data_IF_148022886972
#
_entry.id   IF_148022886972
#
_cell.length_a   1.000
_cell.length_b   1.000
_cell.length_c   1.000
_cell.angle_alpha   90.00
_cell.angle_beta   90.00
_cell.angle_gamma   90.00
#
_symmetry.space_group_name_H-M   'P 1'
#
loop_
_entity.id
_entity.type
_entity.pdbx_description
1 polymer ?
#
# COMPACT_ATOMS: atom_id res chain seq x y z
N UNK A 1 -21.36 10.13 24.10
CA UNK A 1 -21.08 8.78 25.11
C UNK A 1 -19.61 8.58 24.10
N UNK A 2 -18.30 8.76 24.66
CA UNK A 2 -17.13 8.20 24.17
C UNK A 2 -16.89 6.90 24.08
N UNK A 3 -17.04 6.11 23.94
CA UNK A 3 -16.54 4.78 23.49
C UNK A 3 -15.10 4.78 23.10
N UNK A 4 -14.19 5.38 24.06
CA UNK A 4 -12.66 4.86 23.38
C UNK A 4 -12.76 4.24 24.03
N UNK A 5 -12.35 2.91 22.90
CA UNK A 5 -12.09 1.45 23.28
C UNK A 5 -10.10 1.35 23.12
N UNK A 6 -9.70 1.50 24.51
CA UNK A 6 -8.78 1.19 24.93
C UNK A 6 -8.33 0.33 24.95
N UNK A 7 -7.86 -0.19 23.47
CA UNK A 7 -7.02 -0.69 23.02
C UNK A 7 -5.51 0.02 23.43
N UNK A 8 -4.54 -0.87 24.59
CA UNK A 8 -3.51 -0.70 24.86
C UNK A 8 -2.41 -0.62 23.80
N UNK A 9 -2.17 0.60 23.30
CA UNK A 9 -1.43 1.00 22.21
C UNK A 9 0.25 0.48 22.73
N UNK A 10 0.21 -0.88 22.85
CA UNK A 10 1.45 -1.39 23.14
C UNK A 10 2.22 -1.55 21.60
N UNK A 11 3.81 -0.85 21.87
CA UNK A 11 4.56 -1.26 20.66
C UNK A 11 4.46 -2.71 20.69
N UNK A 12 3.91 -3.17 19.15
CA UNK A 12 4.13 -4.41 18.70
C UNK A 12 5.46 -4.44 18.48
N UNK A 13 6.07 -6.16 18.50
CA UNK A 13 7.41 -6.37 18.81
C UNK A 13 7.78 -6.39 16.76
N UNK A 14 8.70 -5.70 16.33
CA UNK A 14 8.79 -5.09 15.06
C UNK A 14 10.00 -5.07 14.55
N UNK A 15 10.70 -5.66 13.52
CA UNK A 15 11.75 -5.60 13.02
C UNK A 15 12.32 -3.95 12.49
N UNK A 16 11.79 -2.57 12.52
CA UNK A 16 11.81 -1.55 11.94
C UNK A 16 12.61 -0.68 12.75
N UNK A 17 13.57 0.27 12.65
CA UNK A 17 14.46 1.29 13.41
C UNK A 17 12.93 2.85 13.83
N UNK A 18 13.33 3.01 14.57
CA UNK A 18 12.65 4.27 15.09
C UNK A 18 12.73 5.32 14.22
N UNK A 19 13.24 5.74 13.57
CA UNK A 19 13.84 6.48 12.48
C UNK A 19 14.14 5.96 11.22
N UNK A 20 13.05 6.23 10.00
CA UNK A 20 13.56 6.08 8.59
C UNK A 20 14.69 5.87 8.08
N UNK A 21 15.36 4.69 7.76
CA UNK A 21 16.17 4.64 7.40
C UNK A 21 16.46 5.58 5.82
N UNK A 22 17.72 5.70 5.35
CA UNK A 22 17.60 6.85 3.66
C UNK A 22 17.25 6.05 2.87
N UNK A 23 16.23 6.51 2.34
CA UNK A 23 15.63 5.64 0.59
C UNK A 23 16.81 6.96 -0.38
N UNK A 24 17.01 6.05 -1.21
CA UNK A 24 17.78 6.64 -2.81
C UNK A 24 16.77 5.51 -3.81
N UNK A 25 16.44 6.23 -4.70
CA UNK A 25 15.95 5.87 -5.67
C UNK A 25 16.20 6.45 -7.02
N UNK A 26 16.52 5.38 -7.90
CA UNK A 26 17.61 5.92 -9.17
C UNK A 26 16.95 5.02 -10.47
N UNK A 27 16.99 5.41 -11.68
CA UNK A 27 16.24 4.77 -12.70
C UNK A 27 17.23 3.57 -13.10
N UNK A 28 17.02 2.83 -13.44
CA UNK A 28 17.55 1.49 -14.02
C UNK A 28 17.93 1.27 -15.52
N UNK A 29 18.56 0.99 -16.52
CA UNK A 29 18.53 0.79 -17.85
C UNK A 29 18.30 -0.61 -17.92
N UNK A 30 18.34 -1.64 -16.66
CA UNK A 30 17.85 -2.76 -16.63
C UNK A 30 17.00 -3.09 -16.28
N UNK A 31 16.04 -4.04 -17.27
CA UNK A 31 14.36 -3.76 -17.48
C UNK A 31 13.57 -4.66 -17.11
N UNK A 32 12.73 -4.83 -15.93
CA UNK A 32 11.65 -5.71 -15.75
C UNK A 32 10.71 -5.56 -16.48
N UNK A 33 10.06 -5.93 -16.99
CA UNK A 33 8.88 -6.32 -17.97
C UNK A 33 7.83 -6.81 -17.38
N UNK A 34 8.03 -7.08 -16.48
CA UNK A 34 6.52 -8.22 -15.29
C UNK A 34 7.53 -8.56 -14.42
N UNK A 35 6.77 -8.74 -13.24
CA UNK A 35 6.79 -9.12 -11.91
C UNK A 35 5.81 -9.92 -11.36
N UNK A 36 5.90 -11.27 -10.80
CA UNK A 36 4.94 -11.68 -10.23
C UNK A 36 4.62 -11.37 -8.94
N UNK A 37 3.64 -10.75 -7.98
CA UNK A 37 3.28 -9.83 -6.95
C UNK A 37 2.38 -10.50 -5.88
N UNK A 38 2.64 -11.96 -5.45
CA UNK A 38 1.51 -12.24 -5.19
C UNK A 38 0.77 -11.96 -3.53
N UNK A 39 1.25 -10.68 -3.63
CA UNK A 39 0.74 -9.75 -2.08
C UNK A 39 -0.91 -9.42 -2.49
N UNK A 40 -1.67 -9.16 -1.22
CA UNK A 40 -2.55 -8.18 -1.63
C UNK A 40 -2.41 -7.32 -1.65
N UNK A 41 -2.94 -6.54 -3.16
CA UNK A 41 -2.70 -5.09 -3.30
C UNK A 41 -2.72 -3.76 -2.12
N UNK A 42 -1.79 -3.39 -2.02
CA UNK A 42 -1.49 -2.34 -1.32
C UNK A 42 -1.50 -2.80 0.26
N UNK A 43 -1.50 -4.04 0.67
CA UNK A 43 -1.84 -4.34 2.12
C UNK A 43 -0.43 -5.23 2.38
N UNK A 44 -0.03 -5.61 1.64
CA UNK A 44 1.58 -5.87 1.09
C UNK A 44 1.78 -7.66 2.20
N UNK A 45 0.69 -8.10 2.13
CA UNK A 45 0.59 -9.59 2.90
C UNK A 45 0.43 -10.73 2.05
N UNK A 46 0.85 -11.59 1.53
CA UNK A 46 0.80 -12.46 0.87
C UNK A 46 -0.64 -13.97 1.37
N UNK A 47 -1.34 -14.20 1.11
CA UNK A 47 -2.52 -14.77 1.42
C UNK A 47 -1.86 -16.25 1.70
N UNK A 48 -1.15 -16.62 2.30
CA UNK A 48 -0.58 -18.03 2.85
C UNK A 48 -0.48 -18.10 3.85
N UNK A 49 -0.30 -19.52 4.85
CA UNK A 49 -0.04 -19.78 5.79
C UNK A 49 1.26 -19.55 6.42
N UNK A 50 1.48 -18.81 7.21
CA UNK A 50 3.53 -18.43 6.94
C UNK A 50 3.59 -17.39 8.33
N UNK A 51 4.92 -16.79 8.23
CA UNK A 51 5.22 -15.77 9.45
C UNK A 51 4.45 -14.70 8.99
N UNK A 52 4.42 -13.79 10.24
CA UNK A 52 3.69 -12.47 9.96
C UNK A 52 4.25 -11.67 9.37
N UNK A 53 3.40 -10.59 8.37
CA UNK A 53 3.98 -9.83 7.44
C UNK A 53 4.36 -8.45 8.14
N UNK A 54 4.55 -7.47 8.02
CA UNK A 54 5.00 -6.30 9.00
C UNK A 54 5.12 -4.96 7.70
N UNK A 55 4.35 -3.88 8.20
CA UNK A 55 5.06 -2.51 7.32
C UNK A 55 5.00 -1.45 8.26
N UNK A 56 6.11 -0.82 8.38
CA UNK A 56 6.35 0.37 8.84
C UNK A 56 5.58 2.16 8.04
N UNK A 57 5.07 2.56 8.82
CA UNK A 57 4.72 3.56 8.28
C UNK A 57 5.24 5.23 8.78
N UNK A 58 6.17 6.47 8.06
CA UNK A 58 7.14 6.92 8.69
C UNK A 58 6.96 8.15 7.88
N UNK A 59 6.86 9.37 9.12
CA UNK A 59 6.21 10.43 8.66
C UNK A 59 7.37 11.14 7.84
N UNK A 60 7.11 11.86 6.57
CA UNK A 60 7.67 12.05 5.42
C UNK A 60 8.64 13.17 5.31
N UNK A 61 7.84 13.96 7.01
CA UNK A 61 8.93 15.41 7.36
C UNK A 61 9.78 14.98 8.28
N UNK A 62 9.02 14.26 9.16
CA UNK A 62 10.19 13.71 10.58
C UNK A 62 11.22 12.83 10.49
N UNK A 63 10.75 12.12 9.44
CA UNK A 63 11.25 10.28 9.09
C UNK A 63 11.11 9.62 10.66
N UNK A 64 10.01 9.96 11.73
CA UNK A 64 9.59 9.52 12.61
C UNK A 64 8.57 7.86 12.25
N UNK A 65 8.77 6.72 13.35
CA UNK A 65 7.95 5.64 13.29
C UNK A 65 6.94 6.24 13.56
N UNK A 66 5.61 6.09 12.56
CA UNK A 66 3.84 6.78 13.17
C UNK A 66 3.01 5.41 12.92
N UNK A 67 2.88 4.64 12.80
CA UNK A 67 2.36 2.61 12.97
C UNK A 67 3.21 2.21 12.29
N UNK A 68 3.02 1.27 13.19
CA UNK A 68 3.39 -0.39 12.93
C UNK A 68 2.22 -1.20 12.10
N UNK A 69 1.90 -1.79 10.94
CA UNK A 69 0.78 -2.86 11.07
C UNK A 69 1.47 -4.27 10.98
N UNK A 70 0.96 -5.02 11.88
CA UNK A 70 1.35 -6.43 11.83
C UNK A 70 -0.03 -7.29 10.55
N UNK A 71 -0.07 -8.20 10.12
CA UNK A 71 -0.99 -8.32 9.55
C UNK A 71 0.04 -10.37 9.98
N UNK A 72 -0.83 -10.91 10.33
CA UNK A 72 -0.64 -12.44 10.83
C UNK A 72 -1.39 -13.67 9.55
N UNK A 73 -1.09 -14.45 9.02
CA UNK A 73 -2.00 -15.67 8.92
C UNK A 73 -2.61 -16.46 9.70
N UNK A 74 -3.54 -16.67 10.32
CA UNK A 74 -4.63 -17.30 11.20
C UNK A 74 -4.65 -18.55 11.07
N UNK A 75 -5.90 -19.30 10.44
CA UNK A 75 -6.41 -20.54 9.80
C UNK A 75 -6.44 -20.25 8.08
N UNK A 76 -6.76 -21.54 7.45
CA UNK A 76 -7.40 -21.69 6.34
C UNK A 76 -9.19 -21.60 6.55
N UNK A 77 -9.71 -20.91 5.35
CA UNK A 77 -11.04 -21.09 5.60
C UNK A 77 -11.38 -21.32 4.02
N UNK A 78 -13.15 -21.52 4.21
CA UNK A 78 -13.68 -21.50 2.92
C UNK A 78 -15.12 -20.77 2.80
N UNK A 79 -14.90 -19.74 2.27
CA UNK A 79 -16.45 -18.62 2.32
C UNK A 79 -16.96 -18.40 0.81
N UNK A 80 -18.15 -18.90 0.77
CA UNK A 80 -19.09 -18.82 -0.30
C UNK A 80 -18.66 -19.91 -1.53
N UNK A 81 -17.26 -20.86 -0.91
CA UNK A 81 -16.73 -21.88 -2.16
C UNK A 81 -15.42 -21.38 -2.32
N UNK A 82 -14.94 -20.64 -2.14
CA UNK A 82 -13.70 -20.08 -1.89
C UNK A 82 -12.51 -20.36 -0.57
N UNK A 83 -11.58 -21.07 -1.07
CA UNK A 83 -10.60 -21.39 -0.42
C UNK A 83 -9.55 -20.37 -0.34
N UNK A 84 -9.53 -19.69 0.76
CA UNK A 84 -8.72 -18.61 1.69
C UNK A 84 -7.98 -18.70 2.93
N UNK A 85 -6.80 -17.83 3.55
CA UNK A 85 -6.60 -17.79 5.02
C UNK A 85 -7.04 -16.25 5.02
N UNK A 86 -7.50 -16.72 6.69
CA UNK A 86 -7.47 -15.51 7.36
C UNK A 86 -6.36 -14.85 8.33
N UNK A 87 -6.56 -13.62 7.83
CA UNK A 87 -5.34 -12.43 8.14
C UNK A 87 -5.97 -11.53 9.57
N UNK A 88 -5.20 -11.84 10.40
CA UNK A 88 -5.74 -10.92 11.98
C UNK A 88 -4.42 -9.91 11.33
N UNK A 89 -5.09 -8.56 11.40
CA UNK A 89 -4.15 -7.23 11.54
C UNK A 89 -4.24 -6.84 12.95
N UNK A 90 -2.97 -6.29 13.26
CA UNK A 90 -2.66 -5.87 14.31
C UNK A 90 -2.08 -4.04 14.41
N UNK A 91 -2.43 -3.33 14.82
CA UNK A 91 -2.30 -1.97 14.77
C UNK A 91 -1.21 -1.28 16.08
N UNK A 92 0.12 -0.70 16.18
CA UNK A 92 0.45 0.31 16.80
C UNK A 92 0.50 1.66 16.08
N UNK A 93 0.10 2.76 16.88
CA UNK A 93 0.29 4.15 16.30
C UNK A 93 1.01 4.82 17.40
N UNK A 94 1.89 6.08 17.03
CA UNK A 94 2.27 6.44 17.95
C UNK A 94 1.31 7.49 18.33
N UNK A 95 1.56 7.88 19.67
CA UNK A 95 0.95 8.80 19.67
C UNK A 95 0.37 10.34 19.59
N UNK A 96 -0.09 10.31 19.03
CA UNK A 96 -0.55 11.59 17.81
C UNK A 96 -1.48 12.04 17.73
N UNK A 97 -2.27 13.27 17.79
CA UNK A 97 -3.23 14.11 17.82
C UNK A 97 -3.92 13.23 16.13
N UNK A 98 -4.16 12.15 15.58
CA UNK A 98 -4.11 11.51 14.32
C UNK A 98 -6.26 10.90 14.63
N UNK A 99 -6.80 11.15 13.22
CA UNK A 99 -8.24 10.26 14.06
C UNK A 99 -6.88 8.77 13.45
N UNK A 100 -7.52 8.01 14.38
CA UNK A 100 -7.19 6.49 13.97
C UNK A 100 -8.52 6.48 13.03
N UNK A 101 -7.64 5.62 12.30
CA UNK A 101 -7.99 4.90 11.32
C UNK A 101 -7.51 3.56 11.28
N UNK A 102 -8.80 3.09 11.96
CA UNK A 102 -8.75 1.65 12.31
C UNK A 102 -8.84 0.36 11.39
N UNK A 103 -7.54 0.01 10.88
CA UNK A 103 -7.72 -1.46 9.82
C UNK A 103 -9.03 -2.60 10.72
N UNK A 104 -9.04 -3.62 9.67
CA UNK A 104 -10.09 -4.36 9.57
C UNK A 104 -9.20 -4.86 11.31
N UNK A 105 -10.22 -5.93 12.03
CA UNK A 105 -9.38 -6.79 12.82
C UNK A 105 -9.09 -8.19 12.12
N UNK A 106 -9.79 -8.29 11.37
CA UNK A 106 -9.72 -9.66 10.49
C UNK A 106 -10.02 -9.69 9.16
N UNK A 107 -9.20 -9.92 8.10
CA UNK A 107 -9.80 -10.04 6.53
C UNK A 107 -9.43 -11.50 6.20
N UNK A 108 -10.37 -12.43 5.46
CA UNK A 108 -9.78 -13.44 4.91
C UNK A 108 -9.58 -13.20 3.37
N UNK A 109 -8.75 -13.70 2.94
CA UNK A 109 -7.77 -13.17 1.53
C UNK A 109 -7.49 -14.58 0.64
N UNK A 110 -8.27 -14.78 -0.66
CA UNK A 110 -7.72 -15.79 -1.50
C UNK A 110 -5.94 -15.53 -2.54
N UNK A 111 -5.52 -16.64 -2.64
CA UNK A 111 -4.52 -16.46 -3.64
C UNK A 111 -4.35 -17.44 -4.74
N UNK A 112 -4.66 -16.98 -5.68
CA UNK A 112 -4.53 -18.64 -6.61
C UNK A 112 -3.25 -18.01 -7.80
N UNK A 113 -3.30 -18.82 -8.71
CA UNK A 113 -1.88 -18.97 -10.09
C UNK A 113 -2.13 -17.63 -10.58
N UNK A 114 -3.09 -16.28 -10.14
CA UNK A 114 -3.42 -15.50 -11.53
C UNK A 114 -4.12 -14.58 -10.79
N UNK A 115 -4.32 -14.31 -9.30
CA UNK A 115 -5.00 -13.44 -8.53
C UNK A 115 -4.81 -13.54 -7.10
N UNK A 116 -4.77 -12.34 -6.02
CA UNK A 116 -5.22 -11.81 -5.01
C UNK A 116 -6.37 -11.45 -4.85
N UNK A 117 -7.22 -11.55 -3.79
CA UNK A 117 -8.38 -11.00 -3.75
C UNK A 117 -8.96 -11.41 -2.26
N UNK A 118 -9.84 -9.95 -1.57
CA UNK A 118 -10.09 -10.44 -0.69
C UNK A 118 -11.38 -11.07 -0.67
N UNK A 119 -11.82 -11.76 0.03
CA UNK A 119 -13.23 -12.42 0.14
C UNK A 119 -14.10 -11.72 1.26
N UNK A 120 -13.47 -11.83 2.25
CA UNK A 120 -14.22 -11.04 3.53
C UNK A 120 -13.48 -10.00 4.56
N UNK A 121 -14.05 -9.13 4.93
CA UNK A 121 -13.72 -8.45 5.67
C UNK A 121 -14.48 -8.10 7.39
N UNK A 122 -13.77 -8.14 8.34
CA UNK A 122 -14.32 -8.10 9.60
C UNK A 122 -13.70 -6.71 10.32
N UNK A 123 -14.45 -6.23 11.05
CA UNK A 123 -14.63 -4.59 11.35
C UNK A 123 -14.95 -4.87 13.13
N UNK A 124 -14.76 -3.83 14.21
CA UNK A 124 -15.33 -3.80 15.27
C UNK A 124 -15.87 -2.61 15.04
N UNK A 125 -17.24 -2.03 15.13
CA UNK A 125 -17.64 -0.57 14.89
C UNK A 125 -18.73 -0.38 16.44
N UNK A 126 -18.28 0.44 16.69
CA UNK A 126 -18.86 0.84 18.16
C UNK A 126 -19.38 -0.41 19.19
N UNK A 127 -18.33 -0.86 18.92
CA UNK A 127 -18.47 -2.58 20.21
C UNK A 127 -19.32 -3.40 19.27
N UNK A 128 -20.12 -3.08 17.91
CA UNK A 128 -20.40 -4.24 17.36
C UNK A 128 -19.71 -4.96 16.71
N UNK A 129 -19.64 -5.71 15.90
CA UNK A 129 -18.73 -6.89 15.06
C UNK A 129 -19.58 -7.02 13.99
N UNK A 130 -18.83 -6.12 12.39
CA UNK A 130 -19.59 -6.05 11.20
C UNK A 130 -18.52 -6.70 10.08
N UNK A 131 -19.39 -7.57 9.50
CA UNK A 131 -18.61 -8.48 8.83
C UNK A 131 -19.49 -8.11 6.87
N UNK A 132 -18.62 -7.77 6.29
CA UNK A 132 -18.55 -7.59 4.67
C UNK A 132 -17.96 -8.44 4.31
N UNK A 133 -18.77 -9.57 2.79
CA UNK A 133 -18.05 -10.47 2.11
C UNK A 133 -18.40 -10.12 0.82
N UNK A 134 -17.59 -10.63 -0.13
CA UNK A 134 -18.34 -11.24 -1.25
C UNK A 134 -19.38 -11.05 -1.65
N UNK A 135 -20.04 -10.47 -2.72
CA UNK A 135 -21.57 -10.21 -3.34
C UNK A 135 -22.58 -9.70 -2.28
N UNK A 136 -21.94 -8.65 -0.98
CA UNK A 136 -22.95 -7.93 -0.13
C UNK A 136 -22.62 -6.50 -0.82
N UNK A 137 -23.28 -6.06 -0.28
CA UNK A 137 -23.51 -4.86 -0.77
C UNK A 137 -22.07 -3.90 -0.93
N UNK A 138 -21.94 -3.24 -1.94
CA UNK A 138 -20.95 -2.01 -1.92
C UNK A 138 -19.20 -2.59 -1.40
N UNK A 139 -19.26 -3.91 -1.01
CA UNK A 139 -17.90 -4.71 -0.73
C UNK A 139 -16.42 -4.71 -2.04
N UNK A 140 -17.20 -4.94 -3.39
CA UNK A 140 -16.28 -4.89 -4.30
C UNK A 140 -15.49 -3.50 -4.28
N UNK A 141 -16.92 -2.35 -4.33
CA UNK A 141 -16.60 -0.98 -4.25
C UNK A 141 -15.08 -0.83 -3.89
N UNK A 142 -15.52 -0.86 -2.01
CA UNK A 142 -14.69 -0.94 -0.78
C UNK A 142 -12.79 -1.31 -0.76
N UNK A 143 -13.00 -2.60 -1.49
CA UNK A 143 -12.16 -3.88 -1.25
C UNK A 143 -11.43 -4.59 -2.31
N UNK A 144 -12.38 -3.77 -3.64
CA UNK A 144 -12.11 -3.90 -4.79
C UNK A 144 -12.70 -5.54 -5.50
N UNK A 145 -11.97 -5.80 -6.80
CA UNK A 145 -12.22 -7.05 -6.92
C UNK A 145 -11.36 -8.12 -6.95
N UNK A 146 -11.00 -9.35 -7.87
CA UNK A 146 -9.90 -10.16 -8.13
C UNK A 146 -8.62 -8.87 -8.62
N UNK A 147 -7.90 -9.00 -7.98
CA UNK A 147 -6.11 -8.40 -8.58
C UNK A 147 -5.12 -9.50 -9.25
N UNK A 148 -4.87 -8.77 -10.57
CA UNK A 148 -3.71 -9.58 -11.00
C UNK A 148 -2.60 -9.87 -10.38
N UNK A 149 -1.84 -10.99 -9.75
CA UNK A 149 -0.66 -10.90 -9.17
C UNK A 149 0.92 -10.35 -10.21
N UNK A 150 0.41 -10.85 -11.51
CA UNK A 150 1.43 -10.29 -12.65
C UNK A 150 1.08 -8.70 -12.82
N UNK A 151 2.33 -7.89 -12.65
CA UNK A 151 2.19 -6.84 -12.52
C UNK A 151 3.08 -6.08 -14.03
N UNK A 152 2.78 -6.03 -14.82
CA UNK A 152 3.74 -5.45 -16.40
C UNK A 152 3.43 -4.38 -16.55
N UNK A 153 5.00 -4.16 -17.17
CA UNK A 153 5.30 -2.93 -18.08
C UNK A 153 5.30 -2.84 -19.11
N UNK A 154 4.19 -2.28 -19.55
CA UNK A 154 3.35 -2.19 -21.37
C UNK A 154 3.90 -1.04 -21.66
N UNK A 155 4.41 -0.07 -21.32
CA UNK A 155 4.66 1.50 -21.28
C UNK A 155 3.00 2.24 -21.37
N UNK A 156 2.24 1.87 -20.59
CA UNK A 156 0.96 2.35 -20.03
C UNK A 156 1.52 3.79 -19.68
N UNK A 157 2.55 3.94 -18.76
CA UNK A 157 3.15 5.77 -18.28
C UNK A 157 4.23 5.92 -18.90
N UNK A 158 4.46 6.50 -19.59
CA UNK A 158 5.18 7.10 -20.78
C UNK A 158 6.51 8.59 -19.46
N UNK A 159 7.31 8.47 -19.25
CA UNK A 159 7.90 9.77 -18.65
C UNK A 159 8.37 10.45 -19.35
N UNK A 160 7.83 11.76 -19.42
CA UNK A 160 8.08 13.11 -20.07
C UNK A 160 9.23 13.17 -19.85
N UNK A 161 9.83 14.63 -20.43
CA UNK A 161 11.34 15.28 -20.28
C UNK A 161 11.24 16.25 -18.93
N UNK A 162 9.95 16.71 -19.01
CA UNK A 162 9.42 17.65 -17.49
C UNK A 162 9.36 16.74 -15.93
N UNK A 163 9.67 15.48 -16.31
CA UNK A 163 9.57 14.53 -15.33
C UNK A 163 7.78 13.81 -15.42
N UNK A 164 6.57 14.19 -15.68
CA UNK A 164 5.90 14.44 -16.12
C UNK A 164 5.12 12.57 -16.33
N UNK A 165 3.96 11.91 -16.06
CA UNK A 165 3.87 11.47 -16.86
C UNK A 165 2.19 11.35 -18.01
N UNK A 166 2.83 10.87 -19.16
CA UNK A 166 1.52 10.36 -19.76
C UNK A 166 1.05 9.06 -20.15
N UNK A 167 -0.24 8.74 -20.04
CA UNK A 167 -0.79 7.35 -19.96
C UNK A 167 -1.15 7.05 -21.34
N UNK A 168 -0.63 5.93 -22.02
CA UNK A 168 -1.33 5.48 -23.25
C UNK A 168 -2.27 4.35 -23.51
N UNK A 169 -2.13 3.52 -24.33
CA UNK A 169 -3.44 2.65 -24.68
C UNK A 169 -2.96 1.27 -23.56
N UNK A 170 -1.96 1.26 -23.19
CA UNK A 170 -1.74 -0.03 -21.97
C UNK A 170 -2.22 -0.01 -20.89
N UNK A 171 -2.26 -1.51 -20.32
CA UNK A 171 -2.91 -1.45 -18.76
C UNK A 171 -2.22 -2.01 -17.73
N UNK A 172 -1.02 -1.91 -18.29
CA UNK A 172 -0.08 -2.59 -17.52
C UNK A 172 -0.21 -1.17 -16.27
N UNK A 173 0.14 -2.00 -14.84
CA UNK A 173 0.81 -0.75 -14.01
C UNK A 173 2.04 -0.42 -13.74
N UNK A 174 3.36 -1.41 -14.49
CA UNK A 174 4.53 -0.91 -14.61
C UNK A 174 5.16 0.32 -15.31
N UNK A 175 5.78 1.46 -14.76
CA UNK A 175 5.99 2.34 -14.84
C UNK A 175 7.74 3.20 -14.85
N UNK A 176 8.25 1.96 -15.51
CA UNK A 176 9.99 1.56 -15.45
C UNK A 176 10.81 1.37 -14.44
N UNK A 177 11.86 0.99 -14.64
CA UNK A 177 12.65 0.19 -13.34
C UNK A 177 13.64 0.95 -12.48
N UNK A 178 14.15 0.60 -11.36
CA UNK A 178 14.89 1.37 -10.91
C UNK A 178 15.33 0.42 -9.66
N UNK A 179 16.57 0.82 -8.79
CA UNK A 179 17.27 0.50 -8.10
C UNK A 179 17.20 1.47 -6.83
N UNK A 180 16.52 0.81 -6.03
CA UNK A 180 15.77 1.18 -4.63
C UNK A 180 16.70 1.01 -3.43
N UNK A 181 17.71 1.98 -3.01
CA UNK A 181 18.37 1.39 -2.03
C UNK A 181 17.41 2.29 -0.43
N UNK A 182 17.52 1.24 0.78
CA UNK A 182 17.04 1.21 1.86
C UNK A 182 17.75 1.00 2.96
N UNK A 183 18.43 2.39 3.63
CA UNK A 183 19.74 1.82 4.23
C UNK A 183 20.81 1.52 3.78
N UNK A 184 20.94 0.11 3.59
CA UNK A 184 22.13 -0.74 3.28
C UNK A 184 22.28 -1.15 2.07
N UNK A 185 20.51 -1.94 2.20
CA UNK A 185 19.79 -2.89 1.25
C UNK A 185 19.44 -2.10 -0.26
N UNK A 186 19.81 -2.68 -1.13
CA UNK A 186 19.57 -2.38 -2.69
C UNK A 186 18.49 -3.30 -3.21
N UNK A 187 17.55 -2.58 -3.55
CA UNK A 187 16.73 -3.70 -4.76
C UNK A 187 16.41 -3.33 -5.99
N UNK A 188 16.47 -4.38 -6.97
CA UNK A 188 16.06 -4.24 -8.46
C UNK A 188 14.50 -4.01 -8.21
N UNK A 189 14.08 -2.86 -8.57
CA UNK A 189 12.14 -2.86 -8.60
C UNK A 189 11.90 -2.79 -10.03
N UNK A 190 10.69 -3.20 -9.64
CA UNK A 190 10.06 -2.26 -10.88
C UNK A 190 8.91 -1.59 -10.52
N UNK A 191 9.17 -0.40 -10.32
CA UNK A 191 7.94 1.27 -10.18
C UNK A 191 6.62 0.77 -10.70
N UNK A 192 5.52 0.83 -9.84
CA UNK A 192 4.17 0.51 -10.41
C UNK A 192 3.91 1.79 -9.72
N UNK A 193 2.75 2.28 -10.62
CA UNK A 193 1.82 3.61 -10.69
C UNK A 193 0.11 2.92 -11.06
N UNK A 194 -0.51 3.08 -9.54
CA UNK A 194 -1.85 2.49 -10.04
C UNK A 194 -2.71 3.87 -9.68
N UNK A 195 -3.00 4.23 -10.53
CA UNK A 195 -3.31 5.46 -10.47
C UNK A 195 -5.72 5.40 -10.63
N UNK A 196 -6.14 6.47 -9.68
CA UNK A 196 -7.95 6.49 -9.91
C UNK A 196 -7.49 7.50 -10.88
N UNK A 197 -8.19 7.29 -12.36
CA UNK A 197 -7.87 8.54 -13.17
C UNK A 197 -9.34 9.02 -13.59
N UNK A 198 -10.70 8.50 -12.44
CA UNK A 198 -11.76 8.20 -12.75
C UNK A 198 -12.25 9.46 -12.07
N UNK A 199 -11.69 10.14 -11.58
CA UNK A 199 -11.75 11.67 -10.55
C UNK A 199 -11.13 12.98 -11.60
N UNK A 200 -12.11 13.86 -11.85
CA UNK A 200 -11.44 14.40 -12.77
C UNK A 200 -10.44 15.87 -12.36
N UNK A 201 -10.50 15.46 -11.26
CA UNK A 201 -8.90 16.50 -10.38
C UNK A 201 -7.99 15.39 -9.69
N UNK A 202 -8.27 14.42 -10.25
CA UNK A 202 -7.00 13.16 -9.51
C UNK A 202 -7.41 12.69 -8.35
N UNK A 203 -7.77 11.07 -8.27
CA UNK A 203 -8.03 10.63 -7.25
C UNK A 203 -6.80 9.78 -6.65
N UNK A 204 -6.93 8.63 -6.11
CA UNK A 204 -5.86 8.13 -5.31
C UNK A 204 -4.94 7.78 -6.18
N UNK A 205 -3.44 7.69 -6.02
CA UNK A 205 -2.18 7.20 -6.72
C UNK A 205 -1.83 6.70 -5.31
N UNK A 206 -1.45 5.29 -5.69
CA UNK A 206 -0.23 4.30 -5.56
C UNK A 206 1.20 4.25 -6.05
N UNK A 207 1.92 5.05 -5.34
CA UNK A 207 3.50 4.62 -6.01
C UNK A 207 4.02 3.60 -5.24
N UNK A 208 4.65 2.30 -6.12
CA UNK A 208 4.96 1.05 -5.38
C UNK A 208 6.12 0.68 -5.94
N UNK A 209 7.14 -0.08 -5.38
CA UNK A 209 8.34 0.14 -5.77
C UNK A 209 8.14 -2.36 -5.34
N UNK A 210 8.21 -2.96 -6.27
CA UNK A 210 8.45 -4.08 -6.29
C UNK A 210 9.22 -4.89 -6.77
N UNK A 211 10.14 -5.26 -5.89
CA UNK A 211 11.53 -5.89 -6.38
C UNK A 211 11.03 -7.56 -6.97
N UNK A 212 11.94 -7.66 -7.54
CA UNK A 212 12.24 -9.07 -8.80
C UNK A 212 11.75 -10.16 -7.90
N UNK A 213 11.51 -10.72 -6.65
CA UNK A 213 11.48 -11.51 -6.47
C UNK A 213 9.60 -11.19 -5.87
N UNK A 214 9.16 -10.33 -6.37
CA UNK A 214 7.76 -9.93 -6.02
C UNK A 214 7.18 -10.03 -4.68
N UNK A 215 7.90 -9.02 -4.35
CA UNK A 215 7.52 -8.43 -2.51
C UNK A 215 7.50 -6.41 -2.86
N UNK A 216 6.82 -6.13 -2.37
CA UNK A 216 6.81 -4.53 -2.04
C UNK A 216 8.08 -4.07 -1.18
N UNK A 217 8.84 -3.07 -1.57
CA UNK A 217 10.14 -3.10 -0.53
C UNK A 217 9.25 -1.56 -0.01
N UNK A 218 8.70 -0.78 -0.97
CA UNK A 218 8.48 0.77 -0.61
C UNK A 218 7.66 1.22 -1.14
N UNK A 219 6.52 1.85 -0.20
CA UNK A 219 5.67 2.35 -1.18
C UNK A 219 5.14 4.15 -0.74
N UNK A 220 4.49 4.11 -1.58
CA UNK A 220 3.92 6.21 -0.99
C UNK A 220 2.15 5.88 -1.59
N UNK A 221 1.58 6.84 -1.20
CA UNK A 221 0.28 7.20 -1.50
C UNK A 221 0.45 8.23 -1.89
N UNK A 222 -0.47 8.97 -3.06
CA UNK A 222 -0.69 10.28 -3.41
C UNK A 222 -1.99 10.71 -3.26
N UNK A 223 -2.10 11.98 -3.28
CA UNK A 223 -4.05 12.10 -3.77
C UNK A 223 -3.62 13.37 -4.48
N UNK A 224 -5.16 13.44 -5.48
CA UNK A 224 -5.23 14.69 -6.43
C UNK A 224 -5.64 15.58 -5.54
N UNK A 225 -4.95 17.06 -6.03
CA UNK A 225 -4.76 18.42 -5.26
C UNK A 225 -6.40 18.48 -4.51
N UNK A 226 -7.13 18.02 -4.51
CA UNK A 226 -8.76 18.61 -3.85
C UNK A 226 -9.00 17.36 -3.28
N UNK A 227 -8.69 16.24 -3.56
CA UNK A 227 -9.16 14.87 -3.01
C UNK A 227 -9.34 15.34 -1.52
N UNK A 228 -10.63 14.78 -0.83
CA UNK A 228 -10.59 14.88 0.90
C UNK A 228 -10.71 16.59 1.25
N UNK A 229 -11.21 17.41 0.18
CA UNK A 229 -11.72 18.93 0.52
C UNK A 229 -11.21 19.80 0.92
N UNK A 230 -9.55 19.24 0.62
CA UNK A 230 -8.28 20.32 1.26
C UNK A 230 -7.71 20.74 -0.11
N UNK A 231 -6.78 21.70 -0.19
CA UNK A 231 -6.05 22.32 -1.16
C UNK A 231 -4.97 21.24 -0.57
N UNK A 232 -4.19 20.33 -1.11
CA UNK A 232 -2.94 19.61 -0.73
C UNK A 232 -1.94 20.09 -0.63
N UNK A 233 -2.01 20.95 -2.04
CA UNK A 233 -0.98 21.78 -2.41
C UNK A 233 -0.37 23.06 -1.48
N UNK A 234 -1.57 23.46 -1.18
CA UNK A 234 -1.36 24.79 0.51
C UNK A 234 -1.15 24.13 1.61
N UNK A 235 -1.66 22.99 1.75
CA UNK A 235 -1.52 22.27 3.04
C UNK A 235 0.05 21.82 2.87
N UNK A 236 0.66 21.62 1.79
CA UNK A 236 1.78 20.54 2.27
C UNK A 236 2.57 20.92 0.86
N UNK A 237 3.32 22.11 0.81
CA UNK A 237 4.13 22.80 -0.36
C UNK A 237 5.55 22.26 -0.95
N UNK A 238 5.93 21.53 0.53
CA UNK A 238 7.15 21.07 -0.15
C UNK A 238 7.29 19.09 -0.23
N UNK A 239 6.06 18.81 -0.13
CA UNK A 239 5.72 17.05 -0.48
C UNK A 239 6.25 17.08 -1.61
N UNK A 240 6.27 15.92 -2.26
CA UNK A 240 6.51 15.09 -3.12
C UNK A 240 5.65 15.09 -4.17
N UNK A 241 5.82 15.06 -5.37
CA UNK A 241 4.46 15.69 -6.54
C UNK A 241 4.86 14.62 -7.44
N UNK A 242 3.81 13.85 -8.15
CA UNK A 242 3.75 13.60 -9.63
C UNK A 242 2.69 13.95 -10.27
N UNK A 243 2.67 13.94 -11.44
CA UNK A 243 2.16 14.74 -12.55
C UNK A 243 1.67 13.27 -13.21
N UNK A 244 0.55 13.07 -13.44
CA UNK A 244 0.19 12.25 -15.10
C UNK A 244 -1.16 12.94 -15.29
N UNK A 245 -0.63 12.68 -16.89
CA UNK A 245 -1.85 13.76 -18.05
C UNK A 245 -2.38 14.82 -17.51
N UNK A 246 -1.39 15.87 -16.98
CA UNK A 246 -1.79 17.38 -16.28
C UNK A 246 -2.39 17.50 -15.06
N UNK A 247 -2.47 16.43 -14.35
CA UNK A 247 -3.11 16.14 -13.38
C UNK A 247 -2.22 15.74 -12.04
N UNK A 248 -1.98 16.85 -10.91
CA UNK A 248 -1.50 16.55 -10.08
C UNK A 248 -1.63 15.84 -8.79
N UNK A 249 -0.48 15.16 -8.38
CA UNK A 249 -1.05 14.21 -7.18
C UNK A 249 -0.06 14.60 -5.87
N UNK A 250 -0.10 14.85 -4.96
CA UNK A 250 0.58 15.28 -4.20
C UNK A 250 0.65 13.81 -2.88
N UNK A 251 1.51 13.79 -2.15
CA UNK A 251 2.23 13.10 -1.55
C UNK A 251 0.99 12.85 -0.12
N UNK A 252 0.36 12.29 -0.32
CA UNK A 252 -0.64 12.05 1.28
C UNK A 252 -1.12 10.90 1.30
N UNK A 253 -2.00 10.65 2.40
CA UNK A 253 -2.56 9.14 2.45
C UNK A 253 -3.93 9.22 3.36
N UNK A 254 -4.77 8.65 3.56
CA UNK A 254 -6.25 8.94 3.74
C UNK A 254 -6.35 9.18 4.87
N UNK A 255 -5.80 9.95 5.69
CA UNK A 255 -5.34 10.53 7.26
C UNK A 255 -5.13 11.91 7.11
N UNK A 256 -4.46 12.35 5.49
CA UNK A 256 -4.34 13.34 4.89
C UNK A 256 -3.20 13.96 5.32
N UNK A 257 -2.65 13.23 5.74
CA UNK A 257 -1.04 13.23 6.30
C UNK A 257 -0.08 12.68 4.50
N UNK A 258 1.56 12.69 5.52
CA UNK A 258 2.14 11.81 4.08
C UNK A 258 3.51 11.07 4.81
N UNK A 259 3.40 9.63 4.48
CA UNK A 259 3.67 8.47 5.15
C UNK A 259 4.67 7.89 4.00
N UNK A 260 5.73 7.38 4.41
CA UNK A 260 6.44 6.60 3.59
C UNK A 260 6.36 5.31 4.11
N UNK A 261 6.40 4.30 3.63
CA UNK A 261 5.81 2.65 4.12
C UNK A 261 6.88 1.95 3.51
N UNK A 262 7.16 1.34 4.38
CA UNK A 262 8.28 0.35 4.49
C UNK A 262 7.85 -1.11 5.06
N UNK A 263 8.32 -2.28 3.79
CA UNK A 263 7.36 -3.65 4.74
C UNK A 263 8.84 -3.98 4.87
N UNK A 264 8.59 -5.20 5.69
CA UNK A 264 9.81 -6.11 6.59
C UNK A 264 10.88 -6.63 5.12
N UNK A 265 10.06 -6.94 3.72
CA UNK A 265 11.01 -6.79 2.60
C UNK A 265 12.35 -6.39 2.72
N UNK A 266 11.82 -4.97 3.03
CA UNK A 266 12.97 -4.35 2.81
C UNK A 266 14.60 -4.26 3.01
N UNK A 267 14.09 -4.62 4.38
CA UNK A 267 14.97 -5.23 5.81
C UNK A 267 15.64 -6.27 5.58
N UNK A 268 15.24 -7.63 4.73
CA UNK A 268 16.12 -8.37 4.49
C UNK A 268 17.17 -7.99 3.36
N UNK A 269 18.14 -8.24 3.26
CA UNK A 269 19.02 -8.85 2.54
C UNK A 269 18.94 -9.75 1.28
N UNK A 270 18.51 -9.46 -0.02
CA UNK A 270 18.08 -10.55 -0.70
C UNK A 270 19.55 -11.07 -0.57
N UNK A 271 19.87 -12.28 -0.85
CA UNK A 271 21.23 -13.46 -0.81
C UNK A 271 21.15 -13.78 -2.41
#
# INVERSE_FOLDING_TARGET
METKQTQTNEMLKHPFPEKRPDVKIVESDDHISEVDCPELQWWFAVPEMGEPHFRAEYDANTLELDAIVEITPTAPATIRGIDCVGLRVREWLAPRDWPSICPPDLMYAALDDTHTRWVSVIDTVDGETVSNTIGDEYFEEQWGGPCKRRIVDDGRYQLQADGSYRITEGQGFGAGTYDVTIGENTFHCLRVLDVDISEPHGGELAEVYVESGGRTVFFRRYDGRYLRGHDLVSKYPNNRRIVINDVLYVHSDCSGWAHDQLTSASLCLTS
#
